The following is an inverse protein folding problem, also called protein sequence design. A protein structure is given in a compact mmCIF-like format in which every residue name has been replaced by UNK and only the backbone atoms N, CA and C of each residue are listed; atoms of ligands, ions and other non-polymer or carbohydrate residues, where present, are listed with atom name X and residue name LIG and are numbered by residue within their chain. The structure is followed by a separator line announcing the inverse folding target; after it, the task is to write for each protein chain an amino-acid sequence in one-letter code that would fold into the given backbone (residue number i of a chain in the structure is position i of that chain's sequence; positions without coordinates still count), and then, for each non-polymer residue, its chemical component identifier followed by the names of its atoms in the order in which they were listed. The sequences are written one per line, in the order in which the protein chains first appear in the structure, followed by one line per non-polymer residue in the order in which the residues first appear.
data_IF_427169392535
#
_entry.id   IF_427169392535
#
_cell.length_a   1.000
_cell.length_b   1.000
_cell.length_c   1.000
_cell.angle_alpha   90.00
_cell.angle_beta   90.00
_cell.angle_gamma   90.00
#
_symmetry.space_group_name_H-M   'P 1'
#
loop_
_entity.id
_entity.type
_entity.pdbx_description
1 polymer ?
#
# COMPACT_ATOMS: atom_id res chain seq x y z
N UNK A 1 -4.81 19.66 2.10
CA UNK A 1 -4.94 18.20 1.85
C UNK A 1 -3.42 18.35 2.47
N UNK A 2 -3.25 17.08 3.52
CA UNK A 2 -1.66 16.23 3.69
C UNK A 2 -1.84 15.22 2.77
N UNK A 3 -0.34 15.87 2.17
CA UNK A 3 -0.03 14.74 1.20
C UNK A 3 0.77 13.57 3.04
N UNK A 4 0.39 12.76 2.97
CA UNK A 4 0.94 11.69 3.90
C UNK A 4 1.96 10.96 3.05
N UNK A 5 3.43 11.36 3.65
CA UNK A 5 4.39 10.67 2.51
C UNK A 5 5.05 9.58 3.70
N UNK A 6 4.46 8.29 3.43
CA UNK A 6 4.95 7.53 4.34
C UNK A 6 6.35 7.17 3.91
N UNK A 7 7.22 7.17 5.24
CA UNK A 7 8.58 6.99 5.30
C UNK A 7 8.58 5.29 5.30
N UNK A 8 9.32 4.43 4.51
CA UNK A 8 9.38 3.33 4.82
C UNK A 8 11.04 3.27 5.90
N UNK A 9 10.62 2.45 7.11
CA UNK A 9 11.74 1.73 7.63
C UNK A 9 11.66 0.48 7.56
N UNK A 10 13.01 0.37 6.24
CA UNK A 10 13.28 -1.46 6.34
C UNK A 10 14.29 -1.75 7.45
N UNK A 11 14.08 -2.25 8.63
CA UNK A 11 15.07 -2.69 9.71
C UNK A 11 15.39 -3.98 8.93
N UNK A 12 16.47 -4.16 8.73
CA UNK A 12 17.79 -5.28 8.65
C UNK A 12 18.44 -5.59 9.17
N UNK A 13 18.69 -7.07 9.85
CA UNK A 13 19.75 -7.35 10.82
C UNK A 13 20.23 -8.13 9.99
N UNK A 14 21.89 -7.08 9.77
CA UNK A 14 22.80 -8.07 8.85
C UNK A 14 24.10 -8.39 9.98
N UNK A 15 24.27 -9.57 9.87
CA UNK A 15 25.48 -10.26 10.21
C UNK A 15 26.79 -10.06 9.35
N UNK A 16 27.79 -9.78 10.18
CA UNK A 16 29.15 -8.87 9.21
C UNK A 16 30.27 -9.85 9.48
N UNK A 17 31.17 -10.06 7.89
CA UNK A 17 32.62 -10.42 8.13
C UNK A 17 33.39 -9.07 7.25
N UNK A 18 34.86 -9.02 7.57
CA UNK A 18 35.16 -7.66 7.56
C UNK A 18 35.90 -7.37 5.95
N UNK A 19 36.01 -6.40 5.07
CA UNK A 19 36.31 -5.88 4.70
C UNK A 19 36.56 -4.13 4.28
N UNK A 20 36.72 -3.33 4.41
CA UNK A 20 35.96 -1.79 4.28
C UNK A 20 36.58 -1.49 3.47
N UNK A 21 35.61 -0.93 2.56
CA UNK A 21 35.57 -0.01 1.76
C UNK A 21 34.83 1.59 1.51
N UNK A 22 35.75 2.26 1.05
CA UNK A 22 35.05 4.16 1.05
C UNK A 22 34.25 4.34 0.37
N UNK A 23 32.81 3.85 0.04
CA UNK A 23 31.77 4.22 -0.33
C UNK A 23 31.92 5.68 -0.60
N UNK A 24 31.99 6.35 -1.85
CA UNK A 24 31.65 7.62 -2.57
C UNK A 24 30.39 8.03 -3.03
N UNK A 25 29.61 8.81 -2.26
CA UNK A 25 28.54 9.40 -2.88
C UNK A 25 28.87 10.74 -3.47
N UNK A 26 28.92 11.27 -4.74
CA UNK A 26 28.99 12.58 -4.90
C UNK A 26 27.38 12.92 -5.75
N UNK A 27 27.35 14.42 -5.35
CA UNK A 27 26.11 15.04 -5.79
C UNK A 27 26.31 16.17 -6.13
N UNK A 28 25.25 16.82 -7.47
CA UNK A 28 25.00 17.74 -7.75
C UNK A 28 23.36 18.28 -7.28
N UNK A 29 23.12 19.70 -7.03
CA UNK A 29 22.07 20.47 -6.54
C UNK A 29 21.71 21.62 -7.77
N UNK A 30 20.48 21.31 -7.99
CA UNK A 30 19.64 22.47 -9.06
C UNK A 30 18.77 22.73 -8.36
N UNK A 31 19.11 24.10 -8.00
CA UNK A 31 17.46 24.74 -7.32
C UNK A 31 18.32 26.23 -7.44
N UNK A 32 16.62 26.98 -7.47
CA UNK A 32 16.81 28.16 -7.50
C UNK A 32 17.49 29.18 -6.23
N UNK A 33 17.47 28.48 -5.37
CA UNK A 33 17.60 28.99 -3.92
C UNK A 33 18.77 27.29 -3.23
N UNK A 34 20.11 27.34 -3.36
CA UNK A 34 20.49 26.08 -2.90
C UNK A 34 20.67 25.80 -1.09
N UNK A 35 20.03 24.63 -0.91
CA UNK A 35 20.24 24.58 0.75
C UNK A 35 21.36 24.03 1.42
N UNK A 36 21.64 24.78 2.64
CA UNK A 36 22.93 24.31 3.13
C UNK A 36 23.57 23.40 3.26
N UNK A 37 22.88 22.10 3.72
CA UNK A 37 23.39 21.18 3.98
C UNK A 37 22.39 19.52 3.26
N UNK A 38 23.62 18.64 2.97
CA UNK A 38 22.90 17.40 2.47
C UNK A 38 22.64 16.45 3.56
N UNK A 39 21.92 15.70 4.36
CA UNK A 39 21.87 14.55 5.18
C UNK A 39 21.57 13.55 4.40
N UNK A 40 22.74 11.87 5.04
CA UNK A 40 22.35 11.01 4.59
C UNK A 40 21.98 9.99 5.70
N UNK A 41 20.33 9.81 5.43
CA UNK A 41 20.46 8.65 6.74
C UNK A 41 20.28 7.09 6.38
N UNK A 42 20.60 5.86 7.16
CA UNK A 42 21.54 4.98 6.33
C UNK A 42 21.20 3.88 8.09
N UNK A 43 20.19 3.10 8.25
CA UNK A 43 20.59 2.38 8.99
C UNK A 43 20.10 3.27 10.38
N UNK A 44 20.76 3.62 11.60
CA UNK A 44 20.80 4.26 12.90
C UNK A 44 21.53 5.81 12.39
N UNK A 45 22.38 5.47 11.27
CA UNK A 45 23.68 6.63 11.18
C UNK A 45 22.96 7.80 9.79
N UNK A 46 23.24 8.99 10.52
CA UNK A 46 23.05 10.30 10.04
C UNK A 46 24.60 10.80 9.70
N UNK A 47 24.46 10.73 8.43
CA UNK A 47 25.82 11.58 7.35
C UNK A 47 25.36 12.99 7.24
N UNK A 48 26.21 13.89 7.48
CA UNK A 48 26.11 15.62 7.23
C UNK A 48 27.43 15.78 5.88
N UNK A 49 26.80 16.75 5.38
CA UNK A 49 28.13 17.47 4.20
C UNK A 49 27.00 18.61 4.14
N UNK A 50 28.43 20.01 3.93
CA UNK A 50 27.60 21.21 3.49
C UNK A 50 27.45 21.03 1.96
N UNK A 51 26.79 21.59 1.41
CA UNK A 51 26.64 22.12 0.21
C UNK A 51 27.57 23.02 -0.59
N UNK A 52 28.51 23.08 -1.54
CA UNK A 52 29.40 24.42 -1.88
C UNK A 52 29.12 24.26 -3.21
N UNK A 53 28.60 25.44 -3.81
CA UNK A 53 28.88 25.87 -4.90
C UNK A 53 27.44 24.94 -5.73
N UNK A 54 26.58 24.24 -5.28
CA UNK A 54 25.76 23.54 -5.67
C UNK A 54 26.03 21.85 -5.64
N UNK A 55 26.86 21.68 -5.03
CA UNK A 55 27.47 19.74 -5.08
C UNK A 55 28.12 19.68 -3.50
N UNK A 56 28.47 18.40 -3.28
CA UNK A 56 28.57 17.73 -1.84
C UNK A 56 29.13 16.31 -1.89
N UNK A 57 29.67 15.91 -1.36
CA UNK A 57 30.09 14.03 -1.23
C UNK A 57 29.88 13.83 0.33
N UNK A 58 29.71 12.45 0.52
CA UNK A 58 29.53 11.93 1.28
C UNK A 58 30.35 10.73 1.40
N UNK A 59 31.66 10.50 2.43
CA UNK A 59 32.26 9.08 2.09
C UNK A 59 31.69 8.51 3.13
N UNK A 60 31.35 7.12 3.43
CA UNK A 60 30.78 6.46 3.85
C UNK A 60 31.90 5.16 4.06
N UNK A 61 32.40 5.21 5.26
CA UNK A 61 33.12 4.03 5.86
C UNK A 61 32.44 3.01 6.71
N UNK A 62 31.59 1.80 5.67
CA UNK A 62 30.80 1.15 6.09
C UNK A 62 31.03 -0.31 5.14
N UNK A 63 31.70 -1.29 5.91
CA UNK A 63 31.41 -2.36 5.56
C UNK A 63 29.98 -2.74 4.74
N UNK A 64 30.06 -3.02 3.51
CA UNK A 64 28.93 -3.84 2.61
C UNK A 64 29.12 -5.11 2.32
N UNK A 65 29.16 -6.16 2.85
CA UNK A 65 29.24 -7.36 2.04
C UNK A 65 28.94 -7.32 0.42
N UNK A 66 29.58 -8.61 -0.26
CA UNK A 66 28.92 -8.35 -1.86
C UNK A 66 27.95 -8.60 -1.78
N UNK A 67 26.96 -7.82 -2.43
CA UNK A 67 25.87 -8.27 -3.15
C UNK A 67 25.12 -7.80 -1.79
N UNK A 68 24.89 -7.11 -1.22
CA UNK A 68 24.10 -6.25 -0.18
C UNK A 68 24.31 -5.22 -0.74
N UNK A 69 22.91 -4.60 0.01
CA UNK A 69 23.12 -2.95 -0.34
C UNK A 69 21.89 -2.42 0.94
N UNK A 70 22.19 -1.34 1.09
CA UNK A 70 20.93 -0.60 2.28
C UNK A 70 20.35 0.16 1.25
N UNK A 71 18.95 0.72 2.14
CA UNK A 71 17.90 1.51 1.36
C UNK A 71 18.65 3.05 2.31
N UNK A 72 18.62 3.83 1.79
CA UNK A 72 19.00 5.46 2.47
C UNK A 72 17.84 6.31 2.08
N UNK A 73 18.31 7.44 2.57
CA UNK A 73 17.53 8.29 2.68
C UNK A 73 18.01 9.94 2.24
N UNK A 74 18.08 10.19 1.35
CA UNK A 74 19.19 11.69 1.25
C UNK A 74 18.32 12.80 1.30
N UNK A 75 18.46 14.14 2.04
CA UNK A 75 17.74 15.10 2.34
C UNK A 75 18.49 16.23 2.25
N UNK A 76 17.86 16.81 2.03
CA UNK A 76 18.42 18.75 1.69
C UNK A 76 17.65 19.54 2.75
N UNK A 77 18.73 20.35 3.74
CA UNK A 77 18.10 21.00 4.17
C UNK A 77 18.94 22.44 4.75
N UNK A 78 18.22 23.61 4.94
CA UNK A 78 18.74 24.76 5.67
C UNK A 78 18.94 24.25 7.13
N UNK A 79 18.39 23.55 8.35
CA UNK A 79 18.54 23.36 9.45
C UNK A 79 20.01 22.34 9.57
N UNK A 80 20.05 22.41 10.93
CA UNK A 80 21.02 21.59 11.33
C UNK A 80 20.77 20.19 12.45
N UNK A 81 20.71 19.39 11.93
CA UNK A 81 20.36 17.63 12.91
C UNK A 81 21.77 17.29 13.28
N UNK A 82 21.42 16.44 14.45
CA UNK A 82 22.43 16.08 15.05
C UNK A 82 22.30 14.44 15.27
N UNK A 83 21.02 14.07 15.64
CA UNK A 83 20.32 12.78 15.23
C UNK A 83 19.53 12.48 14.55
N UNK A 84 19.17 11.34 14.41
CA UNK A 84 17.78 10.60 13.40
C UNK A 84 16.98 11.34 13.98
N UNK A 85 16.34 11.30 15.43
CA UNK A 85 15.50 11.44 16.14
C UNK A 85 14.72 13.18 15.38
N UNK A 86 15.96 13.82 15.69
CA UNK A 86 15.64 15.59 15.77
C UNK A 86 15.37 15.42 14.15
N UNK A 87 15.90 14.93 13.09
CA UNK A 87 15.80 14.82 11.70
C UNK A 87 14.81 14.32 11.81
N UNK A 88 13.68 13.75 12.26
CA UNK A 88 12.50 13.31 11.54
C UNK A 88 11.29 14.01 12.42
N UNK A 89 11.72 14.67 13.50
CA UNK A 89 10.65 15.49 14.63
C UNK A 89 10.82 16.56 13.63
N UNK A 90 11.85 16.72 13.04
CA UNK A 90 11.63 18.36 12.40
C UNK A 90 10.62 18.14 11.16
N UNK A 91 11.17 17.42 10.28
CA UNK A 91 10.09 16.86 8.92
C UNK A 91 8.71 16.63 9.46
N UNK A 92 8.69 16.04 10.48
CA UNK A 92 7.30 15.98 10.68
C UNK A 92 6.27 17.03 11.35
N UNK A 93 7.13 17.91 11.44
CA UNK A 93 6.42 19.08 11.79
C UNK A 93 6.41 20.31 11.10
N UNK A 94 7.82 20.44 9.92
CA UNK A 94 7.31 21.49 8.78
C UNK A 94 6.91 20.85 7.46
N UNK A 95 6.38 21.38 6.92
CA UNK A 95 5.83 20.85 5.64
C UNK A 95 6.97 20.98 4.46
N UNK A 96 7.19 19.95 3.97
CA UNK A 96 8.18 19.97 2.51
C UNK A 96 8.27 21.08 2.26
N UNK A 97 9.13 21.91 1.95
CA UNK A 97 9.69 22.95 1.17
C UNK A 97 10.53 22.64 -0.20
N UNK A 98 10.86 23.69 -0.65
CA UNK A 98 11.86 23.71 -1.49
C UNK A 98 13.35 23.19 -1.43
N UNK A 99 13.52 23.87 0.23
CA UNK A 99 14.74 23.38 0.93
C UNK A 99 14.53 22.44 1.53
N UNK A 100 13.39 21.68 2.12
CA UNK A 100 13.57 20.61 2.77
C UNK A 100 12.99 19.02 1.82
N UNK A 101 13.59 18.48 1.37
CA UNK A 101 13.11 17.27 0.62
C UNK A 101 14.09 16.07 1.21
N UNK A 102 13.74 15.38 1.17
CA UNK A 102 14.27 13.47 0.72
C UNK A 102 13.75 12.69 -0.50
N UNK A 103 15.03 11.96 -0.60
CA UNK A 103 14.88 10.77 -1.87
C UNK A 103 15.36 9.89 -1.03
N UNK A 104 14.52 9.08 -1.36
CA UNK A 104 15.24 7.41 -1.28
C UNK A 104 16.03 6.94 -2.52
N UNK A 105 17.09 6.31 -2.02
CA UNK A 105 17.90 5.98 -2.80
C UNK A 105 18.92 4.60 -2.11
N UNK A 106 19.43 3.79 -3.03
CA UNK A 106 20.07 2.41 -2.38
C UNK A 106 21.75 2.44 -2.39
N UNK A 107 22.64 2.55 -1.78
CA UNK A 107 23.37 2.37 -1.28
C UNK A 107 23.99 0.44 -1.33
N UNK A 108 24.89 0.67 -2.26
CA UNK A 108 25.84 -0.75 -2.34
C UNK A 108 27.26 -0.43 -2.79
N UNK A 109 27.71 -1.26 -2.99
CA UNK A 109 29.56 -1.30 -2.61
C UNK A 109 29.64 -0.53 -3.84
N UNK A 110 29.37 0.35 -4.95
CA UNK A 110 29.78 1.32 -5.71
C UNK A 110 30.01 2.81 -5.49
N UNK A 111 30.36 3.15 -5.71
CA UNK A 111 30.66 4.80 -6.13
C UNK A 111 29.24 5.63 -6.37
N UNK A 112 28.59 6.20 -6.43
CA UNK A 112 27.40 6.93 -6.34
C UNK A 112 27.78 8.92 -6.93
N UNK A 113 27.40 9.11 -8.56
CA UNK A 113 27.14 10.48 -8.92
C UNK A 113 25.52 10.74 -8.88
N UNK A 114 25.15 11.98 -8.23
CA UNK A 114 23.81 11.79 -7.90
C UNK A 114 23.01 13.17 -8.99
N UNK A 115 22.56 13.14 -9.35
CA UNK A 115 21.85 14.98 -9.83
C UNK A 115 20.42 15.40 -8.91
N UNK A 116 20.11 15.88 -8.22
CA UNK A 116 19.10 16.46 -7.50
C UNK A 116 18.22 17.43 -8.56
N UNK A 117 17.27 17.64 -8.96
CA UNK A 117 16.44 18.48 -9.16
C UNK A 117 15.22 19.14 -8.27
N UNK A 118 15.79 20.31 -7.25
CA UNK A 118 14.49 19.85 -6.14
C UNK A 118 13.77 20.68 -6.90
N UNK A 119 13.08 21.52 -7.94
CA UNK A 119 11.89 22.08 -8.71
C UNK A 119 11.30 20.76 -9.16
N UNK A 120 11.76 19.76 -9.94
CA UNK A 120 10.99 18.76 -9.93
C UNK A 120 11.07 17.77 -9.61
N UNK A 121 11.62 17.72 -7.94
CA UNK A 121 11.48 16.43 -7.26
C UNK A 121 12.23 15.23 -7.82
N UNK A 122 13.19 15.41 -8.61
CA UNK A 122 13.82 14.14 -9.42
C UNK A 122 15.06 14.27 -8.33
N UNK A 123 15.84 12.81 -8.42
CA UNK A 123 16.98 12.29 -8.37
C UNK A 123 16.85 11.30 -9.19
N UNK A 124 18.79 12.16 -10.30
CA UNK A 124 19.10 10.97 -11.26
C UNK A 124 20.49 9.83 -10.09
N UNK A 125 20.56 8.87 -10.24
CA UNK A 125 21.52 8.20 -9.60
C UNK A 125 22.40 7.22 -10.55
N UNK A 126 23.47 7.64 -11.31
CA UNK A 126 24.36 7.02 -11.41
C UNK A 126 25.72 5.94 -11.21
N UNK A 127 26.01 4.90 -11.62
CA UNK A 127 27.22 3.68 -10.97
C UNK A 127 26.44 2.89 -10.42
N UNK A 128 25.08 2.76 -10.01
CA UNK A 128 24.47 1.51 -9.56
C UNK A 128 23.12 0.91 -10.58
N UNK A 129 22.85 -0.44 -11.21
CA UNK A 129 22.21 -0.68 -11.34
C UNK A 129 20.98 -0.93 -10.80
N UNK A 130 21.08 -1.15 -9.42
CA UNK A 130 20.20 -1.42 -8.29
C UNK A 130 19.43 -0.02 -7.73
N UNK A 131 20.24 1.28 -8.34
CA UNK A 131 19.43 2.68 -8.14
C UNK A 131 18.50 2.29 -9.33
N UNK A 132 18.66 2.12 -10.54
CA UNK A 132 17.97 2.29 -12.08
C UNK A 132 16.62 1.10 -11.62
N UNK A 133 16.58 0.00 -11.51
CA UNK A 133 15.68 -0.78 -10.97
C UNK A 133 14.69 -0.51 -9.98
N UNK A 134 15.32 0.30 -8.97
CA UNK A 134 14.69 0.71 -7.62
C UNK A 134 13.58 2.11 -8.40
N UNK A 135 14.28 2.84 -9.50
CA UNK A 135 13.79 3.69 -9.97
C UNK A 135 12.57 3.58 -10.59
N UNK A 136 12.71 2.22 -11.41
CA UNK A 136 11.88 1.53 -11.94
C UNK A 136 10.57 1.04 -11.43
N UNK A 137 10.68 0.43 -10.16
CA UNK A 137 9.96 -0.12 -9.14
C UNK A 137 8.37 0.68 -8.63
N UNK A 138 9.58 2.10 -8.19
CA UNK A 138 8.82 3.04 -7.38
C UNK A 138 8.35 3.92 -8.63
N UNK A 139 8.49 4.62 -10.02
CA UNK A 139 7.10 4.44 -10.75
C UNK A 139 6.31 3.51 -10.85
N UNK A 140 5.91 2.67 -10.70
CA UNK A 140 4.59 1.89 -10.45
C UNK A 140 3.65 2.80 -9.18
N UNK A 141 4.53 2.36 -7.89
CA UNK A 141 3.47 3.45 -6.90
C UNK A 141 3.45 4.61 -7.08
N UNK A 142 4.15 5.41 -8.24
CA UNK A 142 3.95 6.79 -8.18
C UNK A 142 2.89 7.14 -8.93
N UNK A 143 2.41 5.95 -9.76
CA UNK A 143 1.58 6.19 -11.02
C UNK A 143 0.00 6.61 -9.86
N UNK A 144 0.21 6.42 -8.94
CA UNK A 144 -1.06 6.76 -8.22
C UNK A 144 -1.52 8.36 -8.17
N UNK A 145 -2.47 8.74 -9.25
CA UNK A 145 -3.16 9.91 -9.25
C UNK A 145 -3.90 10.51 -8.23
N UNK A 146 -3.13 11.31 -6.52
CA UNK A 146 -3.89 11.28 -5.49
C UNK A 146 -5.12 12.67 -6.00
N UNK A 147 -4.98 13.50 -7.20
CA UNK A 147 -5.97 14.67 -7.53
C UNK A 147 -6.90 14.77 -7.19
N UNK A 148 -7.66 13.26 -7.42
CA UNK A 148 -8.78 13.28 -8.30
C UNK A 148 -9.33 11.85 -6.99
N UNK A 149 -10.48 11.37 -7.30
CA UNK A 149 -10.96 10.28 -6.66
C UNK A 149 -11.39 9.51 -7.91
N UNK A 150 -10.60 8.50 -8.56
CA UNK A 150 -10.55 6.99 -9.89
C UNK A 150 -11.98 6.98 -9.50
N UNK A 151 -12.72 6.66 -11.15
CA UNK A 151 -13.64 5.63 -11.21
C UNK A 151 -13.14 4.36 -11.43
N UNK A 152 -14.56 3.25 -11.09
CA UNK A 152 -13.68 2.10 -11.15
C UNK A 152 -13.21 1.86 -12.17
N UNK A 153 -13.62 1.93 -13.13
CA UNK A 153 -13.18 1.72 -14.55
C UNK A 153 -11.33 2.09 -14.65
N UNK A 154 -11.11 3.20 -14.30
CA UNK A 154 -9.62 3.60 -13.69
C UNK A 154 -9.33 2.89 -12.95
N UNK A 155 -10.45 2.28 -11.93
CA UNK A 155 -8.84 1.45 -11.26
C UNK A 155 -8.63 0.44 -11.54
N UNK A 156 -9.67 0.01 -12.49
CA UNK A 156 -9.71 -1.99 -12.25
C UNK A 156 -8.31 -1.30 -13.64
N UNK A 157 -8.11 -0.75 -14.39
CA UNK A 157 -7.62 -0.65 -15.68
C UNK A 157 -6.19 -0.27 -15.01
N UNK A 158 -5.93 0.62 -13.87
CA UNK A 158 -4.74 1.08 -12.75
C UNK A 158 -3.84 0.21 -12.68
N UNK A 159 -5.04 -1.10 -11.88
CA UNK A 159 -4.53 -1.87 -11.17
C UNK A 159 -3.47 -2.85 -11.87
N UNK A 160 -4.51 -3.05 -13.06
CA UNK A 160 -4.26 -4.37 -14.00
C UNK A 160 -2.61 -3.73 -14.59
N UNK A 161 -2.58 -2.58 -14.77
CA UNK A 161 -1.78 -2.17 -15.86
C UNK A 161 -0.34 -1.82 -15.14
N UNK A 162 -0.39 -1.64 -13.55
CA UNK A 162 0.98 -1.51 -12.33
C UNK A 162 1.26 -3.19 -12.26
N UNK A 163 0.27 -4.02 -11.79
CA UNK A 163 0.46 -5.10 -11.50
C UNK A 163 1.42 -5.84 -13.42
N UNK A 164 0.62 -5.95 -14.08
CA UNK A 164 1.45 -6.51 -15.79
C UNK A 164 2.91 -5.72 -15.48
N UNK A 165 3.19 -4.57 -15.09
CA UNK A 165 4.17 -3.48 -14.94
C UNK A 165 5.07 -4.08 -14.38
N UNK A 166 4.52 -4.69 -12.74
CA UNK A 166 5.94 -5.20 -11.41
C UNK A 166 6.20 -6.45 -11.76
N UNK A 167 5.47 -7.15 -12.39
CA UNK A 167 5.44 -8.89 -13.16
C UNK A 167 6.81 -8.20 -13.89
N UNK A 168 6.86 -8.04 -14.95
CA UNK A 168 7.62 -7.51 -16.02
C UNK A 168 9.25 -7.01 -15.44
N UNK A 169 9.24 -6.14 -14.68
CA UNK A 169 10.16 -5.39 -14.03
C UNK A 169 10.50 -6.92 -13.05
N UNK A 170 10.09 -7.88 -12.26
CA UNK A 170 10.63 -8.79 -11.69
C UNK A 170 11.36 -9.54 -12.26
N UNK A 171 10.47 -10.20 -13.28
CA UNK A 171 11.18 -11.38 -14.76
C UNK A 171 12.43 -10.55 -15.32
N UNK A 172 12.51 -9.08 -15.63
CA UNK A 172 13.53 -8.59 -16.29
C UNK A 172 15.05 -8.57 -15.00
N UNK A 173 14.91 -8.38 -13.57
CA UNK A 173 16.10 -8.74 -12.60
C UNK A 173 15.91 -9.82 -11.98
N UNK A 174 15.30 -10.64 -12.26
CA UNK A 174 15.28 -11.63 -11.26
C UNK A 174 16.16 -12.40 -10.85
N UNK A 175 17.82 -12.16 -10.72
CA UNK A 175 18.86 -12.60 -10.34
C UNK A 175 19.26 -11.75 -9.24
N UNK A 176 18.20 -10.69 -8.92
CA UNK A 176 18.81 -10.17 -7.71
C UNK A 176 18.15 -9.68 -6.33
N UNK A 177 18.19 -9.71 -5.34
CA UNK A 177 17.95 -9.32 -4.18
C UNK A 177 17.00 -8.44 -3.67
N UNK A 178 17.42 -7.09 -4.38
CA UNK A 178 16.11 -5.85 -4.73
C UNK A 178 14.94 -6.68 -4.98
N UNK A 179 14.53 -7.39 -6.51
CA UNK A 179 13.81 -8.21 -6.44
C UNK A 179 13.06 -8.57 -5.49
N UNK A 180 13.80 -9.54 -4.44
CA UNK A 180 12.94 -10.41 -3.47
C UNK A 180 12.48 -9.79 -2.73
N UNK A 181 12.92 -8.00 -2.64
CA UNK A 181 12.45 -7.38 -1.10
C UNK A 181 11.09 -6.58 -2.37
N UNK A 182 11.26 -6.04 -2.78
CA UNK A 182 9.95 -5.39 -3.62
C UNK A 182 8.88 -6.75 -3.90
N UNK A 183 8.85 -8.12 -4.51
CA UNK A 183 8.00 -8.52 -4.40
C UNK A 183 7.56 -8.94 -2.78
N UNK A 184 8.86 -9.11 -1.94
CA UNK A 184 8.11 -9.20 -0.46
C UNK A 184 7.43 -8.16 -0.08
N UNK A 185 7.25 -7.36 -0.19
CA UNK A 185 6.94 -5.52 0.00
C UNK A 185 5.89 -5.71 -0.29
N UNK A 186 5.30 -5.92 -2.17
CA UNK A 186 4.12 -6.31 -2.77
C UNK A 186 3.26 -7.26 -1.86
N UNK A 187 3.58 -8.45 -1.79
CA UNK A 187 2.87 -9.14 -1.05
C UNK A 187 2.44 -8.99 0.24
N UNK A 188 3.31 -8.36 1.42
CA UNK A 188 3.04 -8.23 2.48
C UNK A 188 2.15 -6.65 2.38
N UNK A 189 2.30 -5.68 1.48
CA UNK A 189 1.61 -4.25 1.26
C UNK A 189 1.11 -4.01 0.15
N UNK A 190 0.27 -4.74 -0.54
CA UNK A 190 -0.75 -4.47 -1.79
C UNK A 190 -1.31 -3.17 -2.02
N UNK A 191 -1.52 -2.74 -0.86
CA UNK A 191 -2.15 -1.22 -0.93
C UNK A 191 -0.89 0.10 -1.35
N UNK A 192 0.13 -0.03 -0.75
CA UNK A 192 0.93 0.66 -1.38
C UNK A 192 0.59 0.70 -3.37
N UNK A 193 0.84 -0.48 -3.52
CA UNK A 193 0.89 -0.19 -5.09
C UNK A 193 -0.09 -0.38 -5.88
N UNK A 194 -1.32 -0.51 -5.24
CA UNK A 194 -2.86 -0.61 -6.28
C UNK A 194 -4.07 0.00 -5.27
N UNK A 195 -4.65 0.52 -6.25
CA UNK A 195 -6.64 1.01 -5.56
C UNK A 195 -7.05 -0.20 -4.89
N UNK A 196 -7.14 -1.63 -5.54
CA UNK A 196 -7.39 -2.44 -4.62
C UNK A 196 -6.89 -3.62 -4.36
N UNK A 197 -5.98 -3.82 -3.30
CA UNK A 197 -5.57 -4.66 -2.50
C UNK A 197 -5.98 -6.05 -3.06
N UNK A 198 -6.93 -6.55 -3.10
CA UNK A 198 -7.09 -8.22 -3.99
C UNK A 198 -6.27 -8.04 -5.03
N UNK A 199 -6.17 -7.07 -6.28
CA UNK A 199 -5.57 -7.26 -7.08
C UNK A 199 -4.32 -8.27 -6.80
N UNK A 200 -3.43 -8.01 -5.92
CA UNK A 200 -2.42 -9.03 -6.04
C UNK A 200 -2.93 -11.22 -5.85
N UNK A 201 -3.93 -11.03 -5.39
CA UNK A 201 -4.52 -12.34 -4.70
C UNK A 201 -5.37 -12.65 -6.49
N UNK A 202 -5.96 -11.67 -6.85
CA UNK A 202 -6.19 -12.38 -8.39
C UNK A 202 -5.06 -12.47 -9.48
N UNK A 203 -4.11 -11.96 -8.92
CA UNK A 203 -2.48 -12.80 -9.81
C UNK A 203 -1.93 -13.60 -8.95
N UNK A 204 -2.65 -14.43 -8.45
CA UNK A 204 -1.88 -15.41 -7.33
C UNK A 204 -0.59 -16.09 -8.46
N UNK A 205 -1.97 -16.55 -9.61
CA UNK A 205 -1.26 -17.79 -10.08
C UNK A 205 -0.27 -17.63 -10.93
N UNK A 206 -0.26 -16.24 -11.40
CA UNK A 206 1.01 -15.83 -12.39
C UNK A 206 2.07 -15.18 -11.48
N UNK A 207 2.22 -14.85 -10.26
CA UNK A 207 2.75 -14.24 -8.93
C UNK A 207 3.78 -15.71 -9.02
N UNK A 208 2.98 -16.89 -8.72
CA UNK A 208 3.46 -17.89 -8.05
C UNK A 208 4.25 -18.99 -9.40
N UNK A 209 3.67 -18.91 -10.26
CA UNK A 209 4.66 -19.30 -11.90
C UNK A 209 5.75 -18.48 -11.71
N UNK A 210 5.90 -17.05 -12.07
CA UNK A 210 7.28 -16.53 -11.39
C UNK A 210 8.29 -16.80 -10.33
N UNK A 211 7.25 -16.98 -9.13
CA UNK A 211 8.30 -17.62 -7.96
C UNK A 211 8.88 -18.58 -8.46
N UNK A 212 8.28 -19.63 -9.16
CA UNK A 212 9.12 -21.11 -9.15
C UNK A 212 9.96 -20.78 -10.12
N UNK A 213 9.61 -20.19 -11.29
CA UNK A 213 10.55 -19.58 -12.29
C UNK A 213 12.06 -19.28 -11.73
N UNK A 214 11.99 -18.00 -10.81
CA UNK A 214 12.68 -17.63 -9.89
C UNK A 214 13.58 -18.36 -9.50
N UNK A 215 13.37 -19.81 -8.96
CA UNK A 215 13.32 -20.56 -7.50
C UNK A 215 14.33 -21.41 -8.67
N UNK A 216 13.65 -21.82 -9.42
CA UNK A 216 14.09 -22.58 -10.78
C UNK A 216 15.41 -22.13 -11.63
N UNK A 217 15.92 -21.34 -11.65
CA UNK A 217 16.64 -20.28 -11.88
C UNK A 217 17.90 -20.28 -11.34
N UNK A 218 17.77 -20.72 -10.06
CA UNK A 218 18.63 -20.58 -8.98
C UNK A 218 18.88 -19.57 -7.93
N UNK A 219 18.73 -18.64 -8.34
CA UNK A 219 18.42 -16.89 -7.63
C UNK A 219 18.72 -17.45 -6.27
N UNK A 220 19.55 -17.24 -5.48
CA UNK A 220 20.04 -17.88 -4.44
C UNK A 220 19.14 -16.73 -3.45
N UNK A 221 18.27 -15.51 -3.37
CA UNK A 221 17.09 -14.74 -2.99
C UNK A 221 15.89 -15.19 -2.85
N UNK A 222 15.55 -16.15 -3.71
CA UNK A 222 14.51 -17.01 -3.95
C UNK A 222 14.21 -18.02 -3.60
N UNK A 223 15.43 -18.82 -3.26
CA UNK A 223 15.53 -20.20 -2.37
C UNK A 223 14.83 -19.75 -0.73
N UNK A 224 15.18 -18.84 -0.06
CA UNK A 224 14.98 -19.01 1.05
C UNK A 224 13.65 -19.56 1.77
N UNK A 225 12.90 -19.73 0.89
CA UNK A 225 11.58 -19.76 1.60
C UNK A 225 10.75 -18.65 2.28
N UNK A 226 11.15 -17.45 2.31
CA UNK A 226 10.74 -16.41 3.12
C UNK A 226 9.59 -16.09 1.84
N UNK A 227 9.79 -15.73 0.53
CA UNK A 227 9.22 -15.25 -0.38
C UNK A 227 7.68 -15.86 -0.09
N UNK A 228 7.93 -17.42 -0.43
CA UNK A 228 6.73 -18.62 -0.58
C UNK A 228 6.10 -18.29 0.53
N UNK A 229 6.54 -18.20 1.72
CA UNK A 229 5.53 -17.76 2.71
C UNK A 229 4.70 -16.86 3.01
N UNK A 230 5.21 -15.45 2.70
CA UNK A 230 4.47 -14.51 2.27
C UNK A 230 3.65 -14.59 0.54
N UNK A 231 3.81 -15.53 0.02
CA UNK A 231 2.77 -15.66 -1.08
C UNK A 231 1.54 -16.26 -0.52
N UNK A 232 2.04 -17.49 0.14
CA UNK A 232 0.78 -18.17 1.22
C UNK A 232 0.25 -17.67 2.44
N UNK A 233 0.99 -16.68 3.06
CA UNK A 233 0.05 -15.75 3.80
C UNK A 233 -0.74 -14.84 2.84
N UNK A 234 -0.70 -14.32 2.08
CA UNK A 234 -0.83 -12.97 1.20
C UNK A 234 -2.17 -14.26 0.63
N UNK A 235 -2.08 -15.48 -0.28
CA UNK A 235 -2.88 -16.10 -0.56
C UNK A 235 -4.46 -16.30 0.55
N UNK A 236 -3.92 -16.76 1.63
CA UNK A 236 -5.00 -17.12 2.67
C UNK A 236 -5.46 -15.93 3.48
N UNK A 237 -4.80 -14.89 3.27
CA UNK A 237 -5.54 -13.48 3.54
C UNK A 237 -6.82 -13.11 2.79
N UNK A 238 -5.82 -13.52 1.33
CA UNK A 238 -7.26 -12.45 0.65
C UNK A 238 -8.16 -13.76 -0.29
N UNK A 239 -7.94 -14.87 0.16
CA UNK A 239 -8.91 -16.14 -0.14
C UNK A 239 -10.07 -15.96 0.20
N UNK A 240 -11.36 -15.75 -0.52
CA UNK A 240 -12.70 -16.04 -0.34
C UNK A 240 -13.32 -16.76 0.95
N UNK A 241 -13.78 -15.87 1.76
CA UNK A 241 -14.17 -16.90 2.95
C UNK A 241 -15.82 -17.20 2.29
N UNK A 242 -16.28 -18.60 2.28
CA UNK A 242 -17.33 -19.02 2.03
C UNK A 242 -17.76 -20.00 2.78
N UNK A 243 -19.10 -20.62 2.97
CA UNK A 243 -19.63 -21.23 4.00
C UNK A 243 -19.14 -20.93 5.12
N UNK A 244 -18.54 -20.06 5.31
CA UNK A 244 -18.32 -19.64 7.14
C UNK A 244 -19.74 -18.84 7.71
N UNK A 245 -19.33 -19.19 9.19
CA UNK A 245 -20.68 -18.71 9.81
C UNK A 245 -20.26 -17.32 9.96
N UNK A 246 -21.62 -16.35 10.07
CA UNK A 246 -21.31 -14.83 10.14
C UNK A 246 -21.07 -14.79 11.28
N UNK A 247 -20.20 -13.97 12.04
CA UNK A 247 -19.96 -13.63 13.29
C UNK A 247 -20.61 -12.62 13.91
N UNK A 248 -21.42 -12.58 15.37
CA UNK A 248 -22.37 -11.70 15.66
C UNK A 248 -21.49 -10.31 16.10
N UNK A 249 -21.56 -9.16 15.23
CA UNK A 249 -21.02 -8.06 16.13
C UNK A 249 -22.56 -6.73 16.57
N UNK A 250 -22.34 -5.89 17.15
CA UNK A 250 -22.87 -4.53 16.61
C UNK A 250 -22.78 -3.74 15.59
N UNK A 251 -23.58 -3.10 15.23
CA UNK A 251 -23.85 -1.71 14.37
C UNK A 251 -24.58 -0.90 14.87
N UNK A 252 -24.06 0.55 14.52
CA UNK A 252 -24.63 1.56 15.30
C UNK A 252 -25.36 2.54 13.48
N UNK A 253 -26.98 2.93 13.86
CA UNK A 253 -26.87 3.58 12.56
C UNK A 253 -26.86 5.42 13.12
N UNK A 254 -26.94 6.09 11.75
CA UNK A 254 -26.76 7.57 12.11
C UNK A 254 -27.59 8.13 13.12
N UNK A 255 -28.74 7.79 13.80
CA UNK A 255 -29.56 8.14 15.03
C UNK A 255 -28.61 7.69 16.20
N UNK A 256 -27.29 7.02 16.32
CA UNK A 256 -26.62 6.03 17.21
C UNK A 256 -27.62 4.80 17.87
N UNK A 257 -28.38 4.38 17.52
CA UNK A 257 -29.09 3.54 18.08
C UNK A 257 -28.28 2.35 17.57
N UNK A 258 -27.91 1.13 18.38
CA UNK A 258 -26.83 0.10 17.96
C UNK A 258 -27.92 -1.21 17.90
N UNK A 259 -27.91 -1.86 17.28
CA UNK A 259 -28.40 -3.64 17.17
C UNK A 259 -27.41 -4.64 16.38
N UNK A 260 -27.50 -5.89 16.79
CA UNK A 260 -26.88 -7.07 16.04
C UNK A 260 -27.03 -6.63 14.31
N UNK A 261 -26.04 -7.43 14.02
CA UNK A 261 -25.84 -7.16 12.80
C UNK A 261 -27.33 -8.27 11.84
N UNK A 262 -26.89 -9.59 12.82
CA UNK A 262 -28.08 -10.25 12.66
C UNK A 262 -29.45 -9.92 12.48
N UNK A 263 -29.95 -8.71 12.92
CA UNK A 263 -31.37 -8.05 13.34
C UNK A 263 -32.09 -7.62 11.37
N UNK A 264 -30.92 -8.01 10.98
CA UNK A 264 -31.40 -7.22 9.43
C UNK A 264 -31.39 -8.27 8.74
N UNK A 265 -31.44 -9.53 9.02
CA UNK A 265 -31.66 -10.63 8.07
C UNK A 265 -33.65 -11.46 8.34
N UNK A 266 -34.38 -10.55 9.00
CA UNK A 266 -35.39 -10.71 9.06
C UNK A 266 -36.49 -10.52 8.03
N UNK A 267 -35.98 -9.93 6.79
CA UNK A 267 -36.42 -9.31 5.46
C UNK A 267 -36.14 -9.69 3.89
N UNK A 268 -35.19 -10.46 4.12
CA UNK A 268 -34.05 -11.32 3.07
C UNK A 268 -33.47 -12.05 3.14
N UNK A 269 -33.28 -13.24 1.67
CA UNK A 269 -32.82 -14.09 1.66
C UNK A 269 -31.20 -14.12 1.48
N UNK A 270 -30.66 -12.89 1.42
CA UNK A 270 -29.58 -12.03 0.89
C UNK A 270 -29.19 -11.22 1.48
N UNK A 271 -28.06 -11.04 2.16
CA UNK A 271 -27.60 -9.38 2.87
C UNK A 271 -26.34 -9.30 1.94
N UNK A 272 -26.20 -8.20 1.65
CA UNK A 272 -24.96 -7.76 0.32
C UNK A 272 -24.57 -6.70 1.38
N UNK A 273 -23.77 -6.75 1.80
CA UNK A 273 -22.58 -6.02 2.96
C UNK A 273 -20.99 -4.71 1.68
N UNK A 274 -21.67 -4.11 2.32
CA UNK A 274 -20.13 -2.82 1.67
C UNK A 274 -19.42 -2.96 2.95
N UNK A 275 -18.48 -3.08 3.44
CA UNK A 275 -17.41 -2.86 4.16
C UNK A 275 -16.32 -1.51 3.89
N UNK A 276 -16.95 -0.55 4.30
CA UNK A 276 -16.09 0.79 3.76
C UNK A 276 -15.69 2.12 4.76
N UNK A 277 -15.16 2.92 4.46
CA UNK A 277 -14.87 4.16 5.51
C UNK A 277 -14.92 5.46 5.02
N UNK A 278 -15.08 6.64 5.58
CA UNK A 278 -14.56 8.01 4.74
C UNK A 278 -13.25 7.99 4.63
N UNK A 279 -12.36 7.03 4.71
CA UNK A 279 -11.10 7.60 4.66
C UNK A 279 -10.80 6.50 3.42
N UNK A 280 -11.51 5.77 2.86
CA UNK A 280 -11.27 5.03 1.77
C UNK A 280 -12.03 5.41 0.28
N UNK A 281 -10.78 6.38 -0.27
CA UNK A 281 -11.00 6.55 -1.62
C UNK A 281 -11.75 5.91 -2.32
N UNK A 282 -10.72 4.61 -2.96
CA UNK A 282 -11.39 3.71 -3.85
C UNK A 282 -12.87 3.19 -3.48
N UNK A 283 -13.40 2.91 -2.07
CA UNK A 283 -14.79 2.97 -1.75
C UNK A 283 -15.50 3.92 -2.17
N UNK A 284 -15.51 5.46 -1.81
CA UNK A 284 -16.18 6.13 -2.26
C UNK A 284 -16.30 6.52 -4.09
N UNK A 285 -15.13 5.99 -4.77
CA UNK A 285 -15.69 6.19 -6.10
C UNK A 285 -16.60 4.75 -6.23
N UNK A 286 -16.77 4.07 -5.93
CA UNK A 286 -17.60 2.42 -5.51
C UNK A 286 -19.03 2.98 -5.43
N UNK A 287 -19.22 3.52 -4.43
CA UNK A 287 -20.72 4.08 -4.25
C UNK A 287 -21.56 4.46 -5.34
N UNK A 288 -21.52 5.27 -6.40
CA UNK A 288 -22.29 5.55 -7.18
C UNK A 288 -22.79 4.25 -7.86
N UNK A 289 -21.72 3.04 -8.55
CA UNK A 289 -22.60 1.85 -9.16
C UNK A 289 -23.08 0.84 -7.98
N UNK A 290 -22.29 0.87 -6.90
CA UNK A 290 -23.19 -0.08 -5.82
C UNK A 290 -24.40 0.43 -5.31
N UNK A 291 -24.83 1.62 -5.49
CA UNK A 291 -26.33 2.48 -5.34
C UNK A 291 -26.94 2.15 -6.41
N UNK A 292 -26.66 2.09 -7.83
CA UNK A 292 -27.25 1.66 -9.39
C UNK A 292 -27.05 0.59 -9.07
N UNK A 293 -26.89 -0.63 -8.38
CA UNK A 293 -27.03 -1.81 -8.29
C UNK A 293 -28.33 -2.24 -7.28
N UNK A 294 -28.08 -1.69 -5.80
CA UNK A 294 -28.84 -1.66 -5.05
C UNK A 294 -30.47 -1.07 -5.30
N UNK A 295 -30.33 -0.38 -6.05
CA UNK A 295 -31.78 0.40 -6.64
C UNK A 295 -32.47 -0.65 -7.91
N UNK A 296 -31.50 -1.40 -8.85
CA UNK A 296 -32.19 -2.16 -9.44
C UNK A 296 -32.50 -3.62 -8.89
N UNK A 297 -32.16 -3.82 -7.80
CA UNK A 297 -32.75 -5.10 -7.02
C UNK A 297 -34.11 -4.85 -5.35
N UNK A 298 -34.21 -3.62 -5.38
CA UNK A 298 -34.71 -3.00 -4.13
C UNK A 298 -35.57 -3.60 -4.17
N UNK A 299 -36.67 -3.81 -5.45
CA UNK A 299 -38.14 -3.94 -5.35
C UNK A 299 -38.17 -5.89 -5.01
N UNK A 300 -37.05 -6.39 -5.27
CA UNK A 300 -36.96 -7.88 -5.33
C UNK A 300 -37.15 -8.76 -4.32
N UNK A 301 -36.64 -7.94 -3.27
CA UNK A 301 -37.42 -8.36 -1.75
C UNK A 301 -36.43 -9.71 -1.22
N UNK A 302 -35.68 -10.54 -2.15
CA UNK A 302 -34.77 -11.07 -1.68
C UNK A 302 -33.46 -10.92 -1.61
N UNK A 303 -33.04 -9.45 -1.52
CA UNK A 303 -31.43 -8.81 -1.29
C UNK A 303 -31.87 -7.79 -0.64
N UNK A 304 -30.77 -7.75 0.50
CA UNK A 304 -30.94 -5.89 0.83
C UNK A 304 -29.32 -5.61 0.97
N UNK A 305 -29.11 -4.24 0.73
CA UNK A 305 -27.67 -3.83 0.66
C UNK A 305 -27.96 -3.24 1.89
N UNK A 306 -26.27 -3.16 2.33
CA UNK A 306 -26.21 -2.19 3.66
C UNK A 306 -24.85 -2.00 3.56
N UNK A 307 -24.38 -0.94 3.89
CA UNK A 307 -22.98 -0.41 3.99
C UNK A 307 -22.30 -0.22 5.90
N UNK A 308 -21.46 -1.12 6.04
CA UNK A 308 -20.61 -0.81 7.36
C UNK A 308 -19.68 -0.05 7.07
N UNK A 309 -19.43 0.98 8.02
CA UNK A 309 -18.25 2.14 7.87
C UNK A 309 -17.14 1.08 9.07
N UNK A 310 -15.73 0.91 8.72
CA UNK A 310 -15.04 0.61 9.83
C UNK A 310 -13.81 1.77 10.09
N UNK A 311 -12.75 1.12 11.31
CA UNK A 311 -11.90 1.88 11.81
C UNK A 311 -12.60 3.91 11.37
N UNK A 312 -13.54 4.44 11.53
CA UNK A 312 -14.31 5.92 11.25
C UNK A 312 -14.58 6.51 12.53
N UNK A 313 -14.80 7.62 12.78
CA UNK A 313 -15.22 7.66 13.56
C UNK A 313 -16.30 8.50 13.32
N UNK A 314 -17.60 8.28 14.25
CA UNK A 314 -18.78 7.72 14.13
C UNK A 314 -19.45 9.58 13.77
N UNK A 315 -18.47 10.90 14.34
CA UNK A 315 -18.79 12.03 14.01
C UNK A 315 -18.63 12.40 12.19
N UNK A 316 -17.86 11.73 12.09
CA UNK A 316 -16.95 12.06 10.76
C UNK A 316 -18.12 11.48 9.89
N UNK A 317 -18.52 9.94 9.73
CA UNK A 317 -18.89 9.00 9.04
C UNK A 317 -20.64 9.50 9.20
N UNK A 318 -21.20 10.41 10.23
CA UNK A 318 -22.27 10.87 10.15
C UNK A 318 -22.59 11.97 9.16
N UNK A 319 -21.35 12.71 9.69
CA UNK A 319 -21.37 13.93 8.66
C UNK A 319 -21.33 13.56 7.10
N UNK A 320 -20.74 12.66 6.83
CA UNK A 320 -20.34 12.17 5.53
C UNK A 320 -21.87 11.51 4.57
N UNK A 321 -22.43 11.05 6.03
CA UNK A 321 -23.70 10.29 5.27
C UNK A 321 -24.77 11.69 5.22
N UNK A 322 -24.58 12.75 5.87
CA UNK A 322 -25.74 14.43 5.76
C UNK A 322 -25.29 14.46 4.29
N UNK A 323 -23.95 14.48 3.24
CA UNK A 323 -23.67 15.23 2.91
C UNK A 323 -24.17 14.38 1.39
N UNK A 324 -23.74 12.96 1.59
CA UNK A 324 -24.04 12.22 0.14
C UNK A 324 -25.25 10.72 0.54
N UNK A 325 -26.42 11.18 -0.34
CA UNK A 325 -27.22 10.18 -0.15
C UNK A 325 -27.21 8.79 -0.18
N UNK A 326 -27.44 8.03 0.10
CA UNK A 326 -27.59 6.57 0.41
C UNK A 326 -28.78 5.91 -0.07
N UNK A 327 -29.00 5.21 -0.84
CA UNK A 327 -30.11 4.51 -0.99
C UNK A 327 -30.58 3.33 -0.25
N UNK A 328 -29.65 2.69 0.71
CA UNK A 328 -29.19 1.97 1.71
C UNK A 328 -28.98 2.11 3.03
N UNK A 329 -29.07 1.16 3.44
CA UNK A 329 -28.93 1.48 4.85
C UNK A 329 -27.86 1.45 5.28
N UNK A 330 -26.94 2.55 6.09
CA UNK A 330 -25.74 2.71 6.32
C UNK A 330 -25.67 2.36 8.04
N UNK A 331 -24.23 1.99 8.36
CA UNK A 331 -23.94 1.55 9.84
C UNK A 331 -22.45 1.86 9.95
N UNK A 332 -22.15 2.28 11.48
CA UNK A 332 -20.70 2.08 11.32
C UNK A 332 -20.88 0.73 12.86
N UNK A 333 -19.35 0.45 12.61
CA UNK A 333 -18.75 -0.87 13.23
C UNK A 333 -18.11 0.33 14.14
N UNK A 334 -18.18 -0.83 15.64
CA UNK A 334 -17.52 -0.69 16.88
C UNK A 334 -16.33 -1.22 16.71
N UNK A 335 -14.78 -0.03 17.00
CA UNK A 335 -13.68 -0.97 16.64
C UNK A 335 -13.14 -1.09 17.56
N UNK A 336 -13.46 -1.70 18.79
CA UNK A 336 -12.97 -2.87 19.70
C UNK A 336 -13.24 -4.38 18.78
N UNK A 337 -14.18 -4.55 18.29
CA UNK A 337 -14.37 -5.74 17.46
C UNK A 337 -13.99 -6.41 16.30
N UNK A 338 -13.70 -5.09 16.18
CA UNK A 338 -12.35 -5.42 14.79
C UNK A 338 -11.72 -5.91 14.14
N UNK A 339 -10.74 -6.38 14.99
CA UNK A 339 -9.87 -7.92 15.12
C UNK A 339 -10.74 -9.30 15.08
N UNK A 340 -11.47 -9.30 15.49
CA UNK A 340 -12.17 -10.60 15.02
C UNK A 340 -12.87 -10.50 14.17
N UNK A 341 -13.92 -9.48 13.41
CA UNK A 341 -14.35 -9.04 12.36
C UNK A 341 -13.60 -9.42 11.03
N UNK A 342 -11.90 -8.95 11.34
CA UNK A 342 -10.89 -9.15 10.15
C UNK A 342 -10.66 -10.22 10.19
N UNK A 343 -10.38 -11.37 11.17
CA UNK A 343 -9.78 -12.45 11.31
C UNK A 343 -11.26 -13.53 10.55
N UNK A 344 -12.20 -13.09 11.01
CA UNK A 344 -13.48 -14.66 10.94
C UNK A 344 -14.12 -14.05 9.60
N UNK A 345 -14.08 -12.74 8.87
CA UNK A 345 -14.54 -12.82 7.53
C UNK A 345 -13.55 -12.36 6.75
N UNK A 346 -12.28 -11.87 6.91
CA UNK A 346 -11.07 -11.93 5.91
C UNK A 346 -11.21 -10.83 5.41
N UNK A 347 -11.89 -9.42 6.02
CA UNK A 347 -11.92 -7.75 5.90
C UNK A 347 -10.31 -7.18 6.27
N UNK A 348 -9.21 -7.38 5.30
CA UNK A 348 -8.63 -6.97 5.00
C UNK A 348 -7.81 -5.48 4.84
N UNK A 349 -8.36 -5.66 3.63
CA UNK A 349 -8.62 -4.42 2.94
C UNK A 349 -9.83 -3.78 2.21
N UNK A 350 -9.95 -2.75 1.50
CA UNK A 350 -11.34 -1.59 1.33
C UNK A 350 -11.39 -1.40 -0.21
N UNK A 351 -12.17 -1.57 -0.96
CA UNK A 351 -13.70 -2.13 -0.56
C UNK A 351 -13.73 -3.51 -0.41
N UNK A 352 -14.87 -3.92 0.53
CA UNK A 352 -14.86 -5.17 0.57
C UNK A 352 -16.21 -5.98 0.59
N UNK A 353 -16.65 -6.67 -0.44
CA UNK A 353 -17.95 -7.01 -0.78
C UNK A 353 -18.24 -8.30 0.21
N UNK A 354 -19.64 -8.82 0.96
CA UNK A 354 -19.31 -9.99 1.33
C UNK A 354 -21.19 -10.14 1.30
N UNK A 355 -21.48 -11.33 0.79
CA UNK A 355 -23.21 -11.79 0.81
C UNK A 355 -23.11 -12.42 1.41
N UNK A 356 -24.49 -12.79 2.11
CA UNK A 356 -24.72 -13.62 3.73
C UNK A 356 -25.90 -14.45 2.96
N UNK A 357 -26.32 -15.31 3.26
CA UNK A 357 -27.26 -15.90 3.32
C UNK A 357 -27.79 -15.98 4.95
N UNK A 358 -28.85 -15.24 4.63
CA UNK A 358 -29.56 -15.27 6.41
C UNK A 358 -30.14 -16.02 6.86
N UNK A 359 -30.98 -17.19 5.97
CA UNK A 359 -31.47 -18.46 6.70
C UNK A 359 -30.61 -19.38 7.42
N UNK A 360 -29.29 -19.40 6.72
CA UNK A 360 -28.09 -20.03 7.14
C UNK A 360 -27.22 -19.75 7.91
N UNK A 361 -27.16 -17.97 8.20
CA UNK A 361 -26.41 -17.40 8.70
C UNK A 361 -24.88 -17.54 8.48
N UNK A 362 -24.51 -17.80 6.81
CA UNK A 362 -23.42 -17.92 6.17
C UNK A 362 -22.77 -17.09 5.61
N UNK A 363 -21.58 -16.91 4.84
CA UNK A 363 -20.79 -16.46 4.04
C UNK A 363 -21.32 -17.24 2.86
N UNK A 364 -22.02 -16.22 1.77
CA UNK A 364 -22.06 -17.39 0.15
C UNK A 364 -21.12 -17.06 -0.70
N UNK A 365 -20.93 -15.92 -0.73
CA UNK A 365 -19.68 -14.88 -1.74
C UNK A 365 -18.73 -13.75 -0.89
N UNK A 366 -17.31 -13.56 -0.51
CA UNK A 366 -17.06 -12.70 -0.28
C UNK A 366 -15.43 -12.37 -1.24
N UNK A 367 -14.81 -11.29 -1.02
CA UNK A 367 -13.92 -10.97 -1.77
C UNK A 367 -13.88 -10.61 -3.35
N UNK A 368 -14.76 -10.40 -3.79
CA UNK A 368 -15.43 -10.04 -5.34
C UNK A 368 -15.53 -8.39 -5.46
N UNK A 369 -15.05 -8.31 -6.85
CA UNK A 369 -14.82 -7.22 -7.47
C UNK A 369 -16.66 -6.42 -7.46
N UNK A 370 -16.87 -5.22 -7.56
CA UNK A 370 -17.99 -4.29 -7.80
C UNK A 370 -18.97 -5.12 -9.06
N UNK A 371 -17.93 -4.78 -10.61
CA UNK A 371 -18.62 -5.53 -11.14
C UNK A 371 -18.93 -6.85 -11.87
N UNK A 372 -18.35 -7.49 -10.52
CA UNK A 372 -18.79 -9.21 -10.62
C UNK A 372 -20.63 -9.56 -10.03
N UNK A 373 -20.74 -8.42 -9.05
CA UNK A 373 -21.56 -8.62 -8.16
C UNK A 373 -23.18 -8.41 -8.83
N UNK A 374 -23.18 -8.00 -10.21
CA UNK A 374 -24.68 -8.33 -11.02
C UNK A 374 -24.67 -10.19 -11.48
N UNK A 375 -23.60 -10.65 -11.71
CA UNK A 375 -23.41 -11.60 -12.22
C UNK A 375 -23.48 -12.58 -11.24
N UNK A 376 -22.84 -12.30 -9.82
CA UNK A 376 -22.94 -13.23 -8.75
C UNK A 376 -24.89 -13.37 -8.27
N UNK A 377 -25.27 -12.14 -7.87
CA UNK A 377 -26.47 -11.97 -7.49
C UNK A 377 -27.29 -12.39 -9.13
N UNK A 378 -27.31 -12.79 -9.93
CA UNK A 378 -28.10 -13.63 -10.98
C UNK A 378 -28.02 -14.68 -10.80
N UNK A 379 -26.90 -15.46 -10.06
CA UNK A 379 -26.86 -17.00 -9.74
C UNK A 379 -27.72 -17.20 -8.31
N UNK A 380 -28.10 -16.01 -7.46
CA UNK A 380 -28.53 -16.39 -6.46
C UNK A 380 -29.88 -16.40 -6.15
#
# INVERSE_FOLDING_TARGET
MNKLLFVFTLTFLAISNNYGQNIRLKFRVYADTLPIYSYLLMDEDVFKTEIKNGTGEFVINKILDKGHFNFAQLALSDSTFTNREDFFSFFRRHQISPTNFFYSLIIDSSDLTMDINVKTHQLDVYGSDLNKQRIEFETIAKSFDLSHIPTMEEQVEGDNNRMSRFLKILAKYSANKLSEEYLAHLLGNPSFYFYNSSTVFQHKDSIYQLIQQLKKENSPYFGSGRILKKYQDMVALYEPKENVPVPSFLITNASGQSKYMKELYSSTDYLIIDFWGTWCGPCIAQHPELQRIANEYKDNGKFKFVGIAVNDKFATWKQYLEKHAFTYENYIFENKDYPNLRKELGIYSFPRYVIVNTKENKVVRSNFQIDQLRAILNTL
#
